data_IF_778542545249
#
_entry.id   IF_778542545249
#
_cell.length_a   1.000
_cell.length_b   1.000
_cell.length_c   1.000
_cell.angle_alpha   90.00
_cell.angle_beta   90.00
_cell.angle_gamma   90.00
#
_symmetry.space_group_name_H-M   'P 1'
#
loop_
_entity.id
_entity.type
_entity.pdbx_description
1 polymer ?
#
# COMPACT_ATOMS: atom_id res chain seq x y z
N UNK A 1 17.18 29.88 11.41
CA UNK A 1 17.46 29.94 9.98
C UNK A 1 18.36 28.80 9.67
N UNK A 2 17.36 28.15 9.33
CA UNK A 2 16.21 27.95 7.67
C UNK A 2 14.97 27.12 7.50
N UNK A 3 14.17 28.28 7.32
CA UNK A 3 12.99 27.71 7.02
C UNK A 3 12.41 28.40 5.83
N UNK A 4 13.19 28.78 4.69
CA UNK A 4 12.79 28.70 3.56
C UNK A 4 13.57 28.11 2.83
N UNK A 5 12.89 27.30 2.45
CA UNK A 5 13.40 26.60 1.07
C UNK A 5 12.44 25.73 0.59
N UNK A 6 11.43 25.55 0.76
CA UNK A 6 10.03 24.51 0.37
C UNK A 6 8.89 25.00 0.31
N UNK A 7 8.31 26.17 -0.52
CA UNK A 7 7.41 26.51 -1.12
C UNK A 7 7.38 26.48 -2.38
N UNK A 8 7.01 25.62 -2.65
CA UNK A 8 6.94 25.34 -4.34
C UNK A 8 6.00 23.89 -4.54
N UNK A 9 5.21 23.25 -3.80
CA UNK A 9 4.35 21.71 -4.34
C UNK A 9 3.27 21.34 -3.08
N UNK A 10 2.42 22.36 -3.05
CA UNK A 10 1.46 22.11 -2.07
C UNK A 10 -0.38 22.54 -2.86
N UNK A 11 -0.44 21.15 -3.29
CA UNK A 11 -2.18 21.69 -3.87
C UNK A 11 -2.83 20.46 -3.67
N UNK A 12 -3.69 20.55 -2.27
CA UNK A 12 -4.10 19.32 -1.90
C UNK A 12 -4.14 19.51 -0.06
N UNK A 13 -5.46 19.26 0.76
CA UNK A 13 -5.43 19.38 1.76
C UNK A 13 -5.62 18.26 2.55
N UNK A 14 -4.94 17.01 2.02
CA UNK A 14 -4.83 15.61 2.26
C UNK A 14 -2.78 16.23 2.81
N UNK A 15 -2.32 16.28 1.71
CA UNK A 15 -0.56 16.24 2.27
C UNK A 15 -1.01 17.02 3.07
N UNK A 16 -1.52 17.86 4.39
CA UNK A 16 -1.21 18.40 5.53
C UNK A 16 -1.80 17.53 6.51
N UNK A 17 -2.17 16.25 6.07
CA UNK A 17 -2.57 15.36 7.06
C UNK A 17 -1.22 14.85 7.32
N UNK A 18 -0.75 14.22 6.31
CA UNK A 18 0.15 13.68 6.49
C UNK A 18 1.85 14.18 6.68
N UNK A 19 1.59 15.47 6.06
CA UNK A 19 2.83 16.45 6.69
C UNK A 19 2.54 16.81 7.89
N UNK A 20 1.56 16.81 8.59
CA UNK A 20 1.70 16.92 10.28
C UNK A 20 2.12 15.96 10.72
N UNK A 21 1.62 14.77 10.47
CA UNK A 21 2.08 13.26 11.31
C UNK A 21 4.07 13.63 10.96
N UNK A 22 4.03 13.98 9.59
CA UNK A 22 5.89 13.75 9.04
C UNK A 22 6.73 14.75 9.82
N UNK A 23 5.65 16.31 10.32
CA UNK A 23 6.54 17.36 10.98
C UNK A 23 6.07 16.88 12.51
N UNK A 24 5.45 16.44 13.21
CA UNK A 24 5.93 15.39 14.75
C UNK A 24 6.77 14.55 14.37
N UNK A 25 6.38 13.35 13.92
CA UNK A 25 7.77 12.10 13.29
C UNK A 25 8.88 12.57 13.51
N UNK A 26 9.24 13.68 12.41
CA UNK A 26 10.66 14.28 12.82
C UNK A 26 11.60 14.61 13.79
N UNK A 27 10.65 15.03 14.44
CA UNK A 27 11.15 15.22 16.05
C UNK A 27 11.56 13.62 17.04
N UNK A 28 11.04 12.94 16.43
CA UNK A 28 11.56 11.48 17.28
C UNK A 28 12.62 10.66 16.76
N UNK A 29 13.73 10.95 17.37
CA UNK A 29 14.92 10.32 17.03
C UNK A 29 15.08 8.61 16.77
N UNK A 30 14.73 7.63 17.29
CA UNK A 30 13.95 6.68 16.74
C UNK A 30 13.30 6.07 16.03
N UNK A 31 12.49 6.88 15.80
CA UNK A 31 11.92 7.03 14.20
C UNK A 31 13.10 7.27 12.87
N UNK A 32 13.66 8.30 12.89
CA UNK A 32 14.91 8.70 11.97
C UNK A 32 15.41 7.92 11.87
N UNK A 33 16.20 6.93 13.06
CA UNK A 33 17.09 5.43 12.96
C UNK A 33 16.43 4.48 12.28
N UNK A 34 15.29 4.34 12.94
CA UNK A 34 14.66 3.15 11.73
C UNK A 34 14.26 2.88 10.71
N UNK A 35 13.92 3.66 10.21
CA UNK A 35 13.64 4.87 8.50
C UNK A 35 15.31 4.61 7.46
N UNK A 36 16.42 5.15 8.52
CA UNK A 36 17.23 4.78 7.45
C UNK A 36 18.31 3.86 7.68
N UNK A 37 17.57 2.79 8.97
CA UNK A 37 18.09 1.29 8.67
C UNK A 37 17.57 0.68 7.67
N UNK A 38 16.15 1.07 7.61
CA UNK A 38 15.21 0.29 6.48
C UNK A 38 15.98 0.87 4.95
N UNK A 39 15.81 2.17 4.62
CA UNK A 39 16.35 2.61 3.38
C UNK A 39 17.76 1.86 3.06
N UNK A 40 19.02 1.84 3.67
CA UNK A 40 20.06 1.20 4.04
C UNK A 40 20.17 -0.03 3.33
N UNK A 41 18.96 -1.09 4.01
CA UNK A 41 19.26 -2.21 3.47
C UNK A 41 17.91 -2.47 2.00
N UNK A 42 17.44 -1.52 1.77
CA UNK A 42 17.02 -1.33 0.61
C UNK A 42 17.78 -0.79 -0.43
N UNK A 43 18.37 0.25 -0.32
CA UNK A 43 19.52 1.30 -1.46
C UNK A 43 20.49 0.09 -1.81
N UNK A 44 20.46 -0.42 -3.25
CA UNK A 44 21.39 -0.80 -3.79
C UNK A 44 22.58 -0.04 -3.87
N UNK A 45 23.66 -0.51 -3.26
CA UNK A 45 25.02 0.57 -2.84
C UNK A 45 25.86 0.43 -4.19
N UNK A 46 25.72 -0.12 -5.11
CA UNK A 46 26.36 0.16 -6.39
C UNK A 46 25.33 1.15 -7.62
N UNK A 47 24.05 1.28 -7.10
CA UNK A 47 22.90 2.27 -8.19
C UNK A 47 22.57 3.15 -7.31
N UNK A 48 22.38 3.25 -5.92
CA UNK A 48 21.80 4.44 -5.21
C UNK A 48 20.07 4.00 -5.67
N UNK A 49 19.57 3.11 -5.97
CA UNK A 49 18.44 2.40 -6.20
C UNK A 49 17.76 1.05 -5.32
N UNK A 50 16.21 1.17 -5.39
CA UNK A 50 15.40 0.56 -4.94
C UNK A 50 14.46 0.00 -5.85
N UNK A 51 14.59 -1.04 -5.79
CA UNK A 51 13.21 -2.10 -6.62
C UNK A 51 12.10 -2.58 -6.01
N UNK A 52 10.70 -1.63 -6.16
CA UNK A 52 9.70 -2.24 -5.14
C UNK A 52 8.89 -2.82 -6.12
N UNK A 53 7.95 -3.67 -5.19
CA UNK A 53 7.14 -4.43 -5.49
C UNK A 53 5.55 -3.42 -4.91
N UNK A 54 4.96 -2.78 -6.35
CA UNK A 54 3.07 -2.62 -6.12
C UNK A 54 2.38 -3.75 -5.91
N UNK A 55 1.33 -3.45 -4.99
CA UNK A 55 0.55 -4.74 -5.05
C UNK A 55 -0.83 -4.29 -4.68
N UNK A 56 -1.59 -3.02 -4.72
CA UNK A 56 -2.25 -2.22 -4.50
C UNK A 56 -2.62 -1.33 -5.24
N UNK A 57 -2.54 0.31 -4.65
CA UNK A 57 -2.44 1.21 -5.45
C UNK A 57 -1.79 1.85 -6.57
N UNK A 58 -0.80 1.15 -6.29
CA UNK A 58 0.68 1.05 -7.01
C UNK A 58 0.25 0.09 -8.23
N UNK A 59 -0.37 -0.78 -8.93
CA UNK A 59 -0.52 -1.92 -10.00
C UNK A 59 -1.05 -0.87 -11.29
N UNK A 60 -1.00 0.68 -11.28
CA UNK A 60 -0.70 0.88 -12.55
C UNK A 60 0.33 1.48 -12.96
N UNK A 61 1.16 2.09 -13.77
CA UNK A 61 2.03 2.99 -13.77
C UNK A 61 1.67 4.38 -13.28
N UNK A 62 0.48 4.82 -14.08
CA UNK A 62 0.19 6.46 -13.61
C UNK A 62 -0.42 6.71 -12.26
N UNK A 63 -0.83 5.55 -11.43
CA UNK A 63 -1.09 5.72 -10.13
C UNK A 63 0.47 5.61 -8.97
N UNK A 64 1.08 4.77 -10.01
CA UNK A 64 2.81 4.72 -9.25
C UNK A 64 3.60 5.51 -9.39
N UNK A 65 3.42 6.79 -10.58
CA UNK A 65 4.15 7.79 -10.80
C UNK A 65 3.18 9.18 -10.09
N UNK A 66 2.20 8.90 -9.74
CA UNK A 66 1.42 10.13 -8.93
C UNK A 66 2.32 9.86 -7.19
N UNK A 67 2.89 9.10 -7.12
CA UNK A 67 3.52 8.81 -5.75
C UNK A 67 5.17 8.75 -5.83
N UNK A 68 5.69 7.83 -6.95
CA UNK A 68 7.23 8.31 -7.33
C UNK A 68 7.36 8.87 -8.87
N UNK A 69 7.39 10.53 -9.06
CA UNK A 69 7.22 10.80 -10.34
C UNK A 69 8.41 10.58 -11.74
N UNK A 70 9.48 10.31 -10.92
CA UNK A 70 10.81 9.65 -11.30
C UNK A 70 10.70 8.24 -11.30
N UNK A 71 9.72 7.56 -11.58
CA UNK A 71 10.20 5.88 -11.27
C UNK A 71 10.55 5.59 -12.59
N UNK A 72 11.35 4.32 -12.86
CA UNK A 72 11.79 4.12 -14.27
C UNK A 72 11.51 2.65 -14.48
N UNK A 73 11.37 1.93 -15.62
CA UNK A 73 11.27 0.29 -15.55
C UNK A 73 10.29 -0.06 -15.19
N UNK A 74 9.14 0.14 -14.91
CA UNK A 74 7.55 -0.05 -14.59
C UNK A 74 7.27 -1.33 -15.77
N UNK A 75 7.37 -2.42 -15.00
CA UNK A 75 6.85 -3.38 -15.58
C UNK A 75 5.34 -4.62 -14.32
N UNK A 76 5.58 -5.61 -15.02
CA UNK A 76 4.44 -6.63 -13.96
C UNK A 76 5.50 -8.16 -13.73
N UNK A 77 5.45 -8.31 -12.69
CA UNK A 77 6.10 -9.87 -12.35
C UNK A 77 5.35 -10.31 -11.70
N UNK A 78 5.81 -11.61 -11.00
CA UNK A 78 5.05 -12.89 -10.09
C UNK A 78 5.88 -12.31 -8.76
N UNK A 79 4.76 -12.00 -7.63
CA UNK A 79 5.97 -11.99 -6.32
C UNK A 79 5.87 -13.98 -5.89
N UNK A 80 6.52 -14.21 -5.00
CA UNK A 80 6.13 -15.31 -4.30
C UNK A 80 6.37 -15.82 -2.57
N UNK A 81 5.64 -16.75 -2.60
CA UNK A 81 5.89 -17.04 -1.24
C UNK A 81 4.65 -16.22 -0.20
N UNK A 82 4.21 -15.33 -0.80
CA UNK A 82 2.85 -14.66 -0.21
C UNK A 82 1.89 -14.59 -1.06
N UNK A 83 1.11 -13.91 -0.46
CA UNK A 83 -0.44 -13.93 -0.84
C UNK A 83 -0.69 -12.16 -0.87
N UNK A 84 -1.86 -11.76 -1.03
CA UNK A 84 -2.15 -10.67 -1.23
C UNK A 84 -3.89 -10.58 -0.62
N UNK A 85 -4.05 -9.83 0.49
CA UNK A 85 -5.19 -10.10 0.96
C UNK A 85 -5.71 -8.57 1.34
N UNK A 86 -7.02 -8.77 1.23
CA UNK A 86 -8.13 -6.92 1.76
C UNK A 86 -8.27 -7.12 3.22
N UNK A 87 -7.38 -6.72 4.44
CA UNK A 87 -7.45 -6.49 5.43
C UNK A 87 -6.80 -5.57 6.04
N UNK A 88 -6.16 -4.53 5.70
CA UNK A 88 -5.48 -3.73 6.60
C UNK A 88 -6.58 -2.21 6.50
N UNK A 89 -7.09 -1.48 7.18
CA UNK A 89 -7.86 -0.47 7.05
C UNK A 89 -7.14 0.80 6.80
N UNK A 90 -7.97 0.92 5.86
CA UNK A 90 -7.44 2.15 4.93
C UNK A 90 -7.22 3.34 6.04
N UNK A 91 -7.01 3.33 7.30
CA UNK A 91 -7.17 4.83 7.97
C UNK A 91 -5.17 5.31 7.90
N UNK A 92 -5.50 6.48 7.78
CA UNK A 92 -6.44 7.52 8.09
C UNK A 92 -7.51 7.99 6.77
N UNK A 93 -6.52 7.83 6.03
CA UNK A 93 -6.91 8.28 4.32
C UNK A 93 -8.10 7.80 4.11
N UNK A 94 -8.84 6.79 3.91
CA UNK A 94 -9.88 6.56 3.63
C UNK A 94 -11.14 7.10 4.30
N UNK A 95 -11.07 7.08 6.11
CA UNK A 95 -11.69 7.78 6.78
C UNK A 95 -12.14 9.36 6.43
N UNK A 96 -10.71 9.95 6.01
CA UNK A 96 -10.70 11.66 5.84
C UNK A 96 -11.38 11.89 4.51
N UNK A 97 -11.25 10.77 3.64
CA UNK A 97 -11.59 11.27 2.73
C UNK A 97 -13.25 10.42 2.44
N UNK A 98 -14.01 10.24 3.44
CA UNK A 98 -15.16 9.57 3.71
C UNK A 98 -16.39 8.20 2.47
N UNK A 99 -14.51 7.47 2.29
CA UNK A 99 -15.09 6.51 1.43
C UNK A 99 -14.92 5.18 2.27
N UNK A 100 -14.08 5.19 3.63
CA UNK A 100 -14.63 3.91 4.43
C UNK A 100 -16.12 4.31 5.04
N UNK A 101 -16.61 2.69 5.55
CA UNK A 101 -17.65 2.44 5.96
C UNK A 101 -17.39 1.56 7.15
N UNK A 102 -17.67 2.27 8.33
CA UNK A 102 -16.93 1.17 9.46
C UNK A 102 -18.71 0.53 9.93
N UNK A 103 -20.02 1.03 10.22
CA UNK A 103 -21.09 0.11 10.19
C UNK A 103 -20.95 -0.95 9.28
N UNK A 104 -20.02 -0.82 8.28
CA UNK A 104 -20.44 -2.50 7.44
C UNK A 104 -19.12 -3.23 7.46
N UNK A 105 -18.26 -2.25 8.15
CA UNK A 105 -16.48 -2.99 8.00
C UNK A 105 -15.96 -3.08 6.66
N UNK A 106 -17.03 -2.17 5.32
CA UNK A 106 -16.40 -1.50 4.20
C UNK A 106 -14.76 -0.67 4.23
N UNK A 107 -13.62 -1.31 5.12
CA UNK A 107 -12.26 -0.26 5.27
C UNK A 107 -11.70 -0.61 4.89
N UNK A 108 -11.04 -1.87 4.51
CA UNK A 108 -10.02 -2.21 4.12
C UNK A 108 -9.04 -2.11 2.69
N UNK A 109 -8.55 -2.10 2.59
CA UNK A 109 -7.36 -1.42 1.72
C UNK A 109 -6.17 -2.98 1.78
N UNK A 110 -5.02 -3.04 0.42
CA UNK A 110 -4.58 -4.35 0.75
C UNK A 110 -3.44 -4.61 1.31
N UNK A 111 -3.39 -5.32 2.19
CA UNK A 111 -1.94 -6.05 2.39
C UNK A 111 -1.22 -7.54 1.98
N UNK A 112 -0.01 -7.31 2.38
CA UNK A 112 0.55 -9.21 1.95
C UNK A 112 0.81 -9.66 3.27
N UNK A 113 0.76 -10.90 3.69
CA UNK A 113 1.35 -11.69 4.09
C UNK A 113 1.83 -13.18 3.50
N UNK A 114 2.64 -13.98 4.40
CA UNK A 114 3.51 -14.72 4.22
C UNK A 114 2.59 -15.85 3.84
N UNK A 115 3.08 -16.66 2.63
CA UNK A 115 2.10 -18.32 2.21
C UNK A 115 2.72 -19.05 1.38
N UNK A 116 4.01 -19.34 1.85
CA UNK A 116 4.77 -20.36 1.25
C UNK A 116 4.58 -20.70 -0.67
N UNK A 117 3.31 -21.18 -0.57
CA UNK A 117 2.84 -22.15 -2.00
C UNK A 117 1.93 -20.77 -2.57
N UNK A 118 1.58 -19.76 -2.06
CA UNK A 118 1.31 -18.43 -2.79
C UNK A 118 2.22 -17.93 -3.96
N UNK A 119 1.31 -17.32 -4.71
CA UNK A 119 2.08 -16.41 -6.04
C UNK A 119 1.15 -15.61 -6.76
N UNK A 120 1.19 -14.12 -6.83
CA UNK A 120 0.51 -13.56 -7.10
C UNK A 120 1.20 -12.47 -8.46
N UNK A 121 0.47 -11.61 -9.19
CA UNK A 121 1.31 -10.69 -10.12
C UNK A 121 1.18 -9.39 -9.27
N UNK A 122 2.45 -8.66 -9.38
CA UNK A 122 2.45 -7.50 -8.97
C UNK A 122 3.17 -6.36 -10.20
N UNK A 123 3.02 -5.33 -9.99
CA UNK A 123 3.87 -3.68 -10.06
C UNK A 123 5.54 -4.14 -9.67
N UNK A 124 6.42 -4.39 -10.32
CA UNK A 124 7.95 -3.63 -10.36
C UNK A 124 8.16 -2.67 -11.21
N UNK A 125 8.71 -1.73 -9.99
CA UNK A 125 9.77 -0.26 -10.63
C UNK A 125 10.82 0.00 -9.79
N UNK A 126 12.12 1.10 -10.12
CA UNK A 126 13.09 1.13 -9.69
C UNK A 126 12.22 2.31 -9.32
N UNK A 127 12.84 2.98 -8.06
CA UNK A 127 13.23 4.52 -7.60
C UNK A 127 14.71 4.87 -7.53
N UNK A 128 15.42 6.01 -7.69
CA UNK A 128 16.33 6.03 -7.75
C UNK A 128 16.52 6.87 -6.41
N UNK A 129 17.79 7.31 -5.31
CA UNK A 129 18.00 8.52 -4.52
C UNK A 129 17.37 7.94 -3.12
N UNK A 130 18.27 8.37 -2.22
CA UNK A 130 18.11 8.03 -0.84
C UNK A 130 16.71 8.80 -0.36
N UNK A 131 16.34 9.88 -0.53
CA UNK A 131 15.57 10.70 -0.34
C UNK A 131 14.28 10.26 -0.82
N UNK A 132 13.97 9.51 -1.82
CA UNK A 132 13.00 8.79 -2.37
C UNK A 132 12.26 7.28 -1.51
N UNK A 133 13.76 6.77 -1.53
CA UNK A 133 13.42 5.77 -0.33
C UNK A 133 13.26 5.97 0.80
N UNK A 134 13.46 6.93 1.23
CA UNK A 134 13.31 7.21 2.89
C UNK A 134 11.88 8.11 2.69
N UNK A 135 11.55 8.83 1.71
CA UNK A 135 10.24 8.97 2.07
C UNK A 135 8.96 7.77 1.83
N UNK A 136 9.48 6.76 0.73
CA UNK A 136 8.72 5.55 0.95
C UNK A 136 8.41 4.85 1.96
N UNK A 137 9.24 4.61 2.98
CA UNK A 137 9.63 4.14 4.31
C UNK A 137 8.90 5.13 5.33
N UNK A 138 8.89 6.09 5.06
CA UNK A 138 7.93 7.14 5.73
C UNK A 138 6.62 6.91 5.84
N UNK A 139 6.18 6.96 4.40
CA UNK A 139 5.02 6.65 3.83
C UNK A 139 4.61 5.24 4.18
N UNK A 140 4.91 4.13 3.98
CA UNK A 140 4.29 2.87 4.45
C UNK A 140 4.66 2.56 5.87
N UNK A 141 4.98 3.43 6.94
CA UNK A 141 5.80 3.23 7.99
C UNK A 141 4.77 2.26 8.91
N UNK A 142 3.38 1.99 8.39
CA UNK A 142 2.30 0.36 9.28
C UNK A 142 2.83 -0.45 8.58
N UNK A 143 3.66 -0.80 7.59
CA UNK A 143 3.72 -2.14 7.06
C UNK A 143 5.24 -2.42 7.60
N UNK A 144 5.61 -3.95 7.57
CA UNK A 144 6.81 -4.33 7.27
C UNK A 144 7.35 -3.92 6.39
N UNK A 145 8.56 -4.31 5.50
CA UNK A 145 9.29 -4.96 4.74
C UNK A 145 10.14 -5.53 4.33
N UNK A 146 9.43 -6.82 3.36
CA UNK A 146 10.61 -7.70 3.16
C UNK A 146 11.10 -7.62 1.76
N UNK A 147 12.03 -8.32 1.66
CA UNK A 147 12.77 -8.74 0.30
C UNK A 147 11.96 -9.81 -0.65
N UNK A 148 11.50 -9.83 -1.71
CA UNK A 148 10.51 -10.81 -2.21
C UNK A 148 11.57 -11.47 -3.40
N UNK A 149 11.58 -12.47 -3.64
CA UNK A 149 11.97 -13.06 -5.13
C UNK A 149 10.81 -13.32 -6.33
N UNK A 150 11.23 -12.64 -7.42
CA UNK A 150 9.94 -12.09 -8.44
C UNK A 150 10.42 -13.06 -9.53
N UNK A 151 9.62 -13.28 -10.38
CA UNK A 151 9.47 -14.16 -11.57
C UNK A 151 9.32 -13.31 -12.59
N UNK A 152 9.31 -12.99 -14.18
CA UNK A 152 8.69 -12.52 -15.61
C UNK A 152 7.30 -13.39 -15.46
N UNK A 153 6.27 -12.41 -15.94
CA UNK A 153 4.66 -13.28 -16.15
C UNK A 153 4.66 -14.60 -16.99
N UNK A 154 6.21 -15.13 -17.84
CA UNK A 154 6.26 -16.26 -18.26
C UNK A 154 7.26 -17.39 -17.39
N UNK A 155 7.28 -17.27 -16.19
CA UNK A 155 7.88 -18.05 -15.37
C UNK A 155 9.57 -18.01 -15.00
N UNK A 156 10.62 -17.59 -15.62
CA UNK A 156 11.37 -16.85 -15.92
C UNK A 156 11.81 -16.18 -14.53
N UNK A 157 12.86 -17.08 -13.70
CA UNK A 157 13.61 -15.78 -12.45
C UNK A 157 13.68 -14.50 -13.06
N UNK A 158 13.98 -13.53 -11.64
CA UNK A 158 14.47 -11.87 -12.29
C UNK A 158 15.50 -11.95 -11.27
N UNK A 159 16.31 -11.54 -11.86
CA UNK A 159 17.99 -11.60 -10.95
C UNK A 159 17.85 -10.33 -9.75
N UNK A 160 17.28 -9.98 -10.07
CA UNK A 160 16.65 -9.10 -8.85
C UNK A 160 15.24 -9.10 -7.87
N UNK A 161 16.22 -9.18 -6.59
CA UNK A 161 14.43 -9.19 -5.45
C UNK A 161 14.05 -7.98 -5.53
N UNK A 162 12.92 -7.86 -5.15
CA UNK A 162 11.53 -6.65 -4.86
C UNK A 162 11.59 -6.53 -3.46
N UNK A 163 11.67 -4.96 -2.96
CA UNK A 163 10.87 -5.03 -1.95
C UNK A 163 9.55 -4.51 -1.63
N UNK A 164 8.86 -5.29 -1.37
CA UNK A 164 7.02 -5.19 -0.66
C UNK A 164 6.92 -5.11 0.70
N UNK A 165 6.04 -4.17 1.11
CA UNK A 165 4.92 -3.89 2.32
C UNK A 165 4.47 -5.30 2.43
N UNK A 166 4.64 -5.26 3.47
CA UNK A 166 3.77 -6.89 4.53
C UNK A 166 3.16 -6.51 5.82
N UNK A 167 1.86 -6.95 5.92
CA UNK A 167 1.80 -6.84 7.06
C UNK A 167 2.60 -7.22 8.43
N UNK A 168 2.25 -5.99 9.09
CA UNK A 168 3.15 -6.09 10.74
C UNK A 168 2.34 -6.50 12.13
N UNK A 169 2.36 -5.53 13.00
CA UNK A 169 1.87 -5.90 14.32
C UNK A 169 1.52 -4.58 14.90
N UNK A 170 -0.08 -4.69 15.69
CA UNK A 170 -0.08 -3.31 16.32
C UNK A 170 0.90 -2.85 17.58
N UNK A 171 1.65 -4.35 17.97
CA UNK A 171 2.92 -3.89 18.92
C UNK A 171 4.18 -2.81 18.58
N UNK A 172 4.17 -3.18 17.43
CA UNK A 172 5.60 -2.26 16.24
C UNK A 172 4.87 -0.96 16.07
N UNK A 173 3.54 -0.79 14.97
CA UNK A 173 3.04 0.63 14.91
C UNK A 173 3.19 1.27 16.33
N UNK A 174 2.49 0.61 17.23
CA UNK A 174 3.53 1.39 18.63
C UNK A 174 4.38 1.88 19.51
N UNK A 175 4.95 0.91 18.83
CA UNK A 175 6.75 1.62 19.37
C UNK A 175 6.82 2.52 18.62
N UNK A 176 6.86 2.32 17.53
CA UNK A 176 7.07 3.34 15.95
C UNK A 176 6.67 4.55 16.28
N UNK A 177 5.35 4.45 16.46
CA UNK A 177 4.15 5.98 16.53
C UNK A 177 4.43 6.72 18.22
N UNK A 178 4.02 5.58 19.24
CA UNK A 178 3.68 5.77 20.19
C UNK A 178 1.83 5.60 20.49
N UNK A 179 1.40 5.71 21.55
CA UNK A 179 -0.01 5.81 21.77
C UNK A 179 -0.78 6.47 21.37
N UNK A 180 0.18 7.90 21.14
CA UNK A 180 -0.66 9.17 21.21
C UNK A 180 -0.96 9.37 19.50
N UNK A 181 0.00 9.03 18.56
CA UNK A 181 -0.34 8.96 17.44
C UNK A 181 -0.91 7.82 16.44
N UNK A 182 -0.74 6.69 17.38
CA UNK A 182 -1.94 5.36 17.20
C UNK A 182 -3.41 5.97 17.11
N UNK A 183 -3.30 6.80 18.52
CA UNK A 183 -4.82 7.25 18.50
C UNK A 183 -5.54 7.81 17.85
N UNK A 184 -4.76 9.08 17.20
CA UNK A 184 -4.38 10.00 16.05
C UNK A 184 -5.27 9.25 14.94
N UNK A 185 -3.67 8.44 14.50
CA UNK A 185 -4.72 7.93 13.34
C UNK A 185 -5.26 6.79 12.92
N UNK A 186 -5.87 5.70 14.26
CA UNK A 186 -6.69 4.90 14.38
C UNK A 186 -7.89 4.60 15.12
N UNK A 187 -7.60 5.00 16.39
CA UNK A 187 -8.52 5.15 17.75
C UNK A 187 -9.70 5.88 17.42
N UNK A 188 -9.46 6.82 16.76
CA UNK A 188 -10.31 8.08 16.61
C UNK A 188 -11.58 8.03 16.19
N UNK A 189 -10.63 6.73 14.67
CA UNK A 189 -12.26 6.47 13.92
C UNK A 189 -12.48 5.06 14.00
N UNK A 190 -12.53 5.04 15.48
CA UNK A 190 -13.25 3.30 16.13
C UNK A 190 -12.75 2.63 15.94
N UNK A 191 -11.38 2.02 15.33
CA UNK A 191 -10.57 1.12 14.83
C UNK A 191 -9.60 0.94 16.08
N UNK A 192 -10.52 -0.43 16.53
CA UNK A 192 -9.28 -0.91 17.54
C UNK A 192 -7.75 -1.67 17.55
N UNK A 193 -7.58 -1.73 16.06
CA UNK A 193 -6.58 -2.60 15.57
C UNK A 193 -6.09 -2.13 13.90
N UNK A 194 -4.87 -1.99 13.94
CA UNK A 194 -4.86 -1.93 12.56
C UNK A 194 -3.99 -3.54 11.73
N UNK A 195 -3.85 -4.46 12.58
CA UNK A 195 -3.29 -5.62 11.99
C UNK A 195 -3.86 -6.70 12.53
N UNK A 196 -4.77 -6.67 13.85
CA UNK A 196 -5.35 -7.77 14.38
C UNK A 196 -6.83 -8.21 13.58
N UNK A 197 -7.07 -8.03 12.40
CA UNK A 197 -8.31 -8.50 11.13
C UNK A 197 -8.18 -9.83 11.13
N UNK A 198 -8.77 -10.80 12.00
CA UNK A 198 -8.36 -12.10 11.10
C UNK A 198 -9.07 -12.99 10.40
N UNK A 199 -9.39 -14.06 10.23
CA UNK A 199 -10.16 -14.51 9.34
C UNK A 199 -12.10 -14.12 9.63
N UNK A 200 -12.14 -14.36 10.65
CA UNK A 200 -13.97 -14.23 11.23
C UNK A 200 -13.80 -12.65 11.66
N UNK A 201 -13.42 -11.72 11.10
CA UNK A 201 -13.41 -10.48 11.63
C UNK A 201 -14.19 -9.25 10.42
N UNK A 202 -14.96 -10.20 9.70
CA UNK A 202 -15.92 -9.50 9.11
C UNK A 202 -15.16 -8.04 8.63
N UNK A 203 -14.35 -7.80 8.30
CA UNK A 203 -13.31 -6.44 7.60
C UNK A 203 -13.63 -6.64 6.06
N UNK A 204 -14.31 -5.63 5.48
CA UNK A 204 -14.71 -5.46 3.72
C UNK A 204 -13.81 -5.34 3.19
N UNK A 205 -13.29 -5.26 1.92
CA UNK A 205 -12.39 -4.13 0.93
C UNK A 205 -13.48 -2.93 1.46
N UNK A 206 -13.16 -1.84 1.10
CA UNK A 206 -13.63 -0.43 0.82
C UNK A 206 -13.51 -0.69 -0.77
N UNK A 207 -15.00 -0.04 -1.26
CA UNK A 207 -15.60 -0.51 -2.52
C UNK A 207 -14.82 0.25 -3.24
N UNK A 208 -14.99 1.69 -3.22
CA UNK A 208 -14.12 2.84 -3.73
C UNK A 208 -12.47 2.28 -4.27
N UNK A 209 -11.90 1.68 -2.92
CA UNK A 209 -10.26 1.75 -3.37
C UNK A 209 -10.51 -0.16 -4.36
N UNK A 210 -11.14 -0.88 -4.02
CA UNK A 210 -11.36 -1.90 -4.84
C UNK A 210 -11.50 -2.08 -6.24
N UNK A 211 -12.40 -1.39 -6.34
CA UNK A 211 -12.75 -0.66 -8.26
C UNK A 211 -11.61 -0.38 -8.64
N UNK A 212 -11.12 0.65 -7.51
CA UNK A 212 -9.76 1.02 -8.59
C UNK A 212 -8.78 0.06 -8.36
N UNK A 213 -8.52 -0.65 -7.57
CA UNK A 213 -7.14 -1.70 -8.12
C UNK A 213 -7.89 -2.65 -9.33
N UNK A 214 -9.01 -2.58 -9.48
CA UNK A 214 -9.21 -3.51 -10.69
C UNK A 214 -9.43 -3.27 -11.73
N UNK A 215 -9.80 -1.78 -11.82
CA UNK A 215 -9.87 -1.08 -13.03
C UNK A 215 -8.11 -0.51 -13.46
N UNK A 216 -6.95 -0.64 -12.34
CA UNK A 216 -5.72 -0.37 -12.61
C UNK A 216 -5.30 -1.54 -13.43
N UNK A 217 -5.48 -3.07 -13.36
CA UNK A 217 -4.86 -4.23 -13.69
C UNK A 217 -5.80 -4.50 -14.91
N UNK A 218 -7.61 -4.57 -15.07
CA UNK A 218 -8.10 -4.37 -16.18
C UNK A 218 -7.90 -3.89 -17.30
N UNK A 219 -7.30 -2.36 -17.29
CA UNK A 219 -6.55 -1.70 -18.47
C UNK A 219 -4.74 -2.08 -18.95
N UNK A 220 -4.44 -3.38 -17.94
CA UNK A 220 -3.18 -3.82 -18.93
C UNK A 220 -3.31 -4.83 -19.63
N UNK A 221 -4.24 -5.95 -19.06
CA UNK A 221 -4.16 -7.29 -19.63
C UNK A 221 -5.36 -8.14 -19.48
N UNK A 222 -6.13 -9.44 -19.39
CA UNK A 222 -6.40 -9.88 -19.00
C UNK A 222 -6.37 -11.27 -18.16
N UNK A 223 -5.19 -11.47 -18.62
CA UNK A 223 -4.18 -12.22 -17.78
C UNK A 223 -3.90 -11.68 -16.32
N UNK A 224 -3.65 -10.63 -16.23
CA UNK A 224 -3.25 -10.07 -15.26
C UNK A 224 -4.66 -9.25 -13.97
N UNK A 225 -6.16 -8.92 -15.20
CA UNK A 225 -7.17 -8.95 -14.53
C UNK A 225 -7.33 -10.32 -13.71
N UNK A 226 -7.07 -11.32 -14.02
CA UNK A 226 -7.72 -12.70 -13.85
C UNK A 226 -6.64 -12.93 -12.71
N UNK A 227 -5.21 -13.09 -12.66
CA UNK A 227 -4.82 -13.09 -11.54
C UNK A 227 -5.03 -11.94 -11.04
N UNK A 228 -5.39 -10.75 -10.17
CA UNK A 228 -5.96 -9.93 -9.18
C UNK A 228 -7.14 -10.47 -8.89
N UNK A 229 -8.12 -10.73 -9.83
CA UNK A 229 -9.07 -11.56 -9.09
C UNK A 229 -8.96 -13.00 -8.21
N UNK A 230 -8.25 -14.05 -8.76
CA UNK A 230 -8.42 -14.74 -7.92
C UNK A 230 -7.42 -15.39 -7.43
N UNK A 231 -5.77 -14.59 -7.26
CA UNK A 231 -5.17 -14.75 -6.35
C UNK A 231 -4.98 -13.37 -5.14
N UNK A 232 -6.02 -12.67 -4.77
CA UNK A 232 -6.34 -11.72 -4.26
C UNK A 232 -7.97 -11.89 -3.77
N UNK A 233 -7.19 -12.00 -1.40
CA UNK A 233 -8.66 -12.87 -0.94
C UNK A 233 -9.19 -11.93 -0.05
N UNK A 234 -10.13 -11.85 0.28
CA UNK A 234 -11.07 -11.48 1.64
C UNK A 234 -9.79 -11.95 2.76
N UNK A 235 -10.13 -11.01 3.80
CA UNK A 235 -9.38 -11.46 5.37
C UNK A 235 -9.87 -12.53 5.81
N UNK A 236 -10.69 -13.28 4.95
CA UNK A 236 -10.92 -14.79 5.44
C UNK A 236 -9.71 -16.17 4.94
N UNK A 237 -9.88 -15.32 4.01
CA UNK A 237 -8.03 -15.87 3.09
C UNK A 237 -9.00 -17.51 2.26
N UNK A 238 -9.99 -17.15 1.94
CA UNK A 238 -10.35 -18.59 1.37
C UNK A 238 -11.70 -17.49 -0.05
N UNK A 239 -12.39 -16.65 0.34
CA UNK A 239 -13.04 -16.28 -0.21
C UNK A 239 -12.48 -15.31 -1.76
N UNK A 240 -12.18 -15.24 -2.64
CA UNK A 240 -11.32 -14.67 -3.55
C UNK A 240 -11.81 -13.80 -4.02
N UNK A 241 -11.20 -12.31 -4.34
CA UNK A 241 -12.03 -11.01 -5.65
C UNK A 241 -13.28 -11.72 -6.67
N UNK A 242 -12.82 -12.41 -6.97
CA UNK A 242 -13.71 -12.62 -8.01
C UNK A 242 -15.17 -12.78 -7.61
N UNK A 243 -15.23 -13.70 -6.84
CA UNK A 243 -16.29 -14.59 -5.73
C UNK A 243 -16.86 -13.51 -4.99
N UNK A 244 -16.14 -11.93 -4.86
CA UNK A 244 -16.86 -11.21 -3.75
C UNK A 244 -17.48 -10.22 -5.02
N UNK A 245 -17.02 -10.17 -5.89
CA UNK A 245 -17.64 -9.21 -6.80
C UNK A 245 -18.54 -9.75 -7.75
N UNK A 246 -18.63 -10.89 -8.12
CA UNK A 246 -19.89 -11.86 -8.58
C UNK A 246 -21.03 -11.86 -7.82
N UNK A 247 -20.81 -11.67 -6.76
CA UNK A 247 -21.74 -11.11 -5.45
C UNK A 247 -22.15 -9.86 -5.00
N UNK A 248 -21.40 -9.43 -5.39
CA UNK A 248 -21.36 -7.41 -4.72
C UNK A 248 -20.99 -7.06 -6.28
N UNK A 249 -21.45 -7.10 -7.24
CA UNK A 249 -21.38 -6.48 -8.91
C UNK A 249 -21.30 -4.75 -8.64
N UNK A 250 -22.35 -4.03 -7.76
CA UNK A 250 -22.36 -2.98 -7.50
C UNK A 250 -20.85 -1.86 -7.38
N UNK A 251 -19.76 -2.79 -6.60
CA UNK A 251 -19.01 -1.83 -6.24
C UNK A 251 -18.06 -1.57 -7.76
N UNK A 252 -18.44 -2.09 -8.74
CA UNK A 252 -17.92 -1.99 -9.86
C UNK A 252 -18.53 -0.08 -10.57
N UNK A 253 -19.79 0.17 -9.74
CA UNK A 253 -20.22 1.50 -10.07
C UNK A 253 -19.77 2.29 -8.78
N UNK A 254 -19.27 2.38 -7.81
CA UNK A 254 -18.73 2.87 -6.58
C UNK A 254 -17.46 4.03 -7.19
N UNK A 255 -17.46 5.52 -7.57
CA UNK A 255 -16.92 6.29 -8.36
C UNK A 255 -16.54 7.02 -7.24
N UNK A 256 -15.00 7.35 -6.55
CA UNK A 256 -14.52 8.14 -5.73
C UNK A 256 -15.01 9.12 -5.82
N UNK A 257 -15.01 9.84 -4.57
CA UNK A 257 -15.44 11.02 -4.46
C UNK A 257 -14.46 12.32 -5.08
N UNK A 258 -15.04 13.75 -5.49
CA UNK A 258 -13.76 14.66 -6.46
C UNK A 258 -12.90 14.63 -6.07
N UNK A 259 -12.32 14.27 -4.65
CA UNK A 259 -11.04 14.98 -3.95
C UNK A 259 -10.00 13.61 -4.49
N UNK A 260 -10.97 12.71 -5.08
CA UNK A 260 -10.37 11.18 -4.79
C UNK A 260 -10.03 10.82 -6.21
N UNK A 261 -10.61 11.64 -7.14
CA UNK A 261 -10.81 10.93 -8.53
C UNK A 261 -9.72 10.94 -9.40
N UNK A 262 -8.08 11.47 -9.38
CA UNK A 262 -7.51 11.69 -9.60
C UNK A 262 -6.67 10.81 -9.30
N UNK A 263 -6.93 9.84 -8.23
CA UNK A 263 -6.32 8.68 -7.07
C UNK A 263 -6.82 7.69 -7.45
N UNK A 264 -8.24 7.52 -7.67
CA UNK A 264 -8.97 6.37 -7.86
C UNK A 264 -10.06 6.38 -8.81
N UNK A 265 -10.03 6.66 -10.29
CA UNK A 265 -10.49 6.70 -10.80
C UNK A 265 -10.32 5.30 -11.82
N UNK A 266 -9.00 4.57 -11.55
CA UNK A 266 -8.55 3.29 -12.00
C UNK A 266 -7.10 3.73 -12.82
#
# INVERSE_FOLDING_TARGET
MTVLAFRHLVRGSQELILFFILITMHSCSALVTGVQEIANAMISVDTQSATIVGFGSLLSEKSARSTFPELSNFRFARAHGYRRVFRHPGAPIFFTNGIAKLDTLEIASLSTEPAPECSFVCSVFEIEGRESIEAFVTREAEYDFVKVQLSSLNGSPMLDEGFMCTASTDSKVLEKYGQEVFNEMFTKWGLPTVWGWGPDSGILPCPVYLRHCVLAVKKQSQEILDNFLDETYLADRITTIRQYLDQNPHIMECIPPESLKFRYNG
#
